data_IF_247833533608
#
_entry.id   IF_247833533608
#
_cell.length_a   1.000
_cell.length_b   1.000
_cell.length_c   1.000
_cell.angle_alpha   90.00
_cell.angle_beta   90.00
_cell.angle_gamma   90.00
#
_symmetry.space_group_name_H-M   'P 1'
#
loop_
_entity.id
_entity.type
_entity.pdbx_description
1 polymer ?
#
# COMPACT_ATOMS: atom_id res chain seq x y z
N UNK A 1 -0.74 -2.58 13.61
CA UNK A 1 -2.21 -1.30 14.02
C UNK A 1 -1.97 -0.23 13.88
N UNK A 2 -0.91 0.27 12.50
CA UNK A 2 -0.61 1.60 11.48
C UNK A 2 -1.91 1.08 10.49
N UNK A 3 -1.98 -0.26 10.54
CA UNK A 3 -3.33 -0.58 9.26
C UNK A 3 -4.27 -0.41 10.15
N UNK A 4 -4.38 -0.40 11.21
CA UNK A 4 -5.74 -0.39 12.07
C UNK A 4 -6.02 1.05 11.93
N UNK A 5 -5.25 1.82 12.17
CA UNK A 5 -5.43 3.21 12.05
C UNK A 5 -6.05 3.61 10.94
N UNK A 6 -5.26 3.18 9.89
CA UNK A 6 -5.97 3.43 8.39
C UNK A 6 -6.86 3.21 7.90
N UNK A 7 -7.26 1.46 8.08
CA UNK A 7 -8.72 1.27 8.19
C UNK A 7 -9.94 1.89 8.72
N UNK A 8 -9.63 2.49 10.23
CA UNK A 8 -10.87 3.46 11.08
C UNK A 8 -10.44 4.67 10.36
N UNK A 9 -9.39 5.18 9.94
CA UNK A 9 -9.82 6.54 8.67
C UNK A 9 -10.45 6.42 7.96
N UNK A 10 -10.53 5.31 6.90
CA UNK A 10 -11.57 4.87 5.74
C UNK A 10 -12.81 4.46 5.92
N UNK A 11 -13.07 3.72 7.21
CA UNK A 11 -14.47 3.37 7.13
C UNK A 11 -15.37 3.89 8.30
N UNK A 12 -14.51 4.93 9.47
CA UNK A 12 -15.46 5.76 10.34
C UNK A 12 -15.62 7.36 10.13
N UNK A 13 -16.56 7.68 9.30
CA UNK A 13 -16.51 8.96 8.91
C UNK A 13 -16.87 9.90 10.57
N UNK A 14 -17.00 9.15 11.54
CA UNK A 14 -17.43 10.33 12.54
C UNK A 14 -15.74 10.70 13.25
N UNK A 15 -14.99 9.17 12.99
CA UNK A 15 -13.76 9.18 13.52
C UNK A 15 -13.64 9.03 15.24
N UNK A 16 -14.86 7.91 15.55
CA UNK A 16 -15.29 7.80 17.16
C UNK A 16 -13.95 6.87 17.33
N UNK A 17 -14.14 6.77 18.70
CA UNK A 17 -13.11 6.15 19.75
C UNK A 17 -13.50 4.79 19.70
N UNK A 18 -14.83 4.65 19.59
CA UNK A 18 -15.36 3.10 19.54
C UNK A 18 -15.08 2.40 18.38
N UNK A 19 -14.94 3.33 17.27
CA UNK A 19 -14.63 2.58 16.30
C UNK A 19 -13.23 2.58 15.55
N UNK A 20 -12.39 3.08 16.30
CA UNK A 20 -11.20 2.78 16.14
C UNK A 20 -10.89 1.54 17.09
N UNK A 21 -10.94 1.23 18.86
CA UNK A 21 -11.13 0.13 19.64
C UNK A 21 -11.15 -0.57 18.92
N UNK A 22 -12.74 -0.84 18.23
CA UNK A 22 -13.22 -2.09 17.53
C UNK A 22 -12.28 -2.46 15.87
N UNK A 23 -11.71 -1.76 15.43
CA UNK A 23 -10.82 -1.45 14.27
C UNK A 23 -9.28 -2.04 14.99
N UNK A 24 -9.13 -1.85 16.24
CA UNK A 24 -7.96 -2.19 16.38
C UNK A 24 -7.90 -3.32 17.25
N UNK A 25 -8.70 -3.50 18.03
CA UNK A 25 -9.02 -5.07 18.43
C UNK A 25 -9.30 -5.91 17.19
N UNK A 26 -10.08 -6.04 16.20
CA UNK A 26 -10.35 -6.74 15.33
C UNK A 26 -9.10 -7.27 14.95
N UNK A 27 -8.44 -6.26 14.18
CA UNK A 27 -7.19 -6.56 13.60
C UNK A 27 -6.34 -7.17 14.14
N UNK A 28 -5.44 -6.45 15.20
CA UNK A 28 -5.00 -6.90 16.42
C UNK A 28 -4.98 -8.42 16.79
N UNK A 29 -6.41 -9.06 17.12
CA UNK A 29 -6.18 -10.52 17.53
C UNK A 29 -6.49 -11.01 16.07
N UNK A 30 -6.75 -10.98 14.95
CA UNK A 30 -6.36 -11.93 13.74
C UNK A 30 -5.10 -12.13 13.45
N UNK A 31 -3.95 -10.81 13.67
CA UNK A 31 -2.82 -10.90 13.49
C UNK A 31 -1.89 -11.13 15.45
N UNK A 32 -2.75 -11.34 16.26
CA UNK A 32 -2.18 -11.38 17.65
C UNK A 32 -0.56 -12.28 17.60
N UNK A 33 0.24 -12.96 16.35
CA UNK A 33 1.26 -13.24 16.89
C UNK A 33 2.54 -12.03 16.73
N UNK A 34 1.95 -10.70 15.66
CA UNK A 34 2.68 -9.78 15.28
C UNK A 34 3.87 -8.94 16.38
N UNK A 35 4.04 -9.82 17.46
CA UNK A 35 4.88 -9.12 18.31
C UNK A 35 4.39 -7.95 19.33
N UNK A 36 3.23 -7.96 19.29
CA UNK A 36 2.28 -6.82 20.57
C UNK A 36 3.33 -7.07 21.97
N UNK A 37 3.34 -6.16 22.86
CA UNK A 37 3.73 -5.93 24.12
C UNK A 37 2.64 -6.46 25.14
N UNK A 38 3.14 -6.63 26.14
CA UNK A 38 2.18 -8.07 27.10
C UNK A 38 0.72 -6.80 27.40
N UNK A 39 1.14 -5.50 28.07
CA UNK A 39 0.13 -4.76 28.37
C UNK A 39 -1.34 -4.48 26.65
N UNK A 40 -0.35 -4.33 25.77
CA UNK A 40 -1.40 -4.31 24.69
C UNK A 40 -1.92 -5.63 24.00
N UNK A 41 -1.41 -6.42 24.74
CA UNK A 41 -2.10 -8.05 24.21
C UNK A 41 -3.62 -7.91 25.04
N UNK A 42 -3.17 -7.29 26.54
CA UNK A 42 -4.11 -7.63 27.49
C UNK A 42 -5.32 -6.68 26.66
N UNK A 43 -4.76 -5.52 26.47
CA UNK A 43 -5.79 -4.40 25.82
C UNK A 43 -6.47 -4.91 25.11
N UNK A 44 -6.11 -5.45 24.11
CA UNK A 44 -7.06 -6.20 22.64
C UNK A 44 -7.61 -7.59 23.60
N UNK A 45 -7.40 -8.38 24.09
CA UNK A 45 -8.13 -9.41 24.53
C UNK A 45 -9.25 -9.09 25.65
N UNK A 46 -9.43 -7.94 26.18
CA UNK A 46 -10.29 -7.14 26.69
C UNK A 46 -11.88 -6.89 26.54
N UNK A 47 -12.48 -7.14 26.88
CA UNK A 47 -14.25 -7.12 26.23
C UNK A 47 -14.44 -5.90 27.03
N UNK A 48 -13.87 -4.73 27.76
CA UNK A 48 -13.81 -3.31 27.92
C UNK A 48 -12.80 -2.66 28.03
N UNK A 49 -12.34 -2.40 27.19
CA UNK A 49 -10.71 -2.09 27.08
C UNK A 49 -10.88 -0.81 27.44
N UNK A 50 -9.78 -0.47 28.16
CA UNK A 50 -9.43 1.30 28.90
C UNK A 50 -8.21 1.17 28.80
N UNK A 51 -7.83 2.78 28.64
CA UNK A 51 -6.40 3.26 28.68
C UNK A 51 -5.68 2.85 29.83
N UNK A 52 -4.28 2.86 29.65
CA UNK A 52 -3.29 2.38 30.50
C UNK A 52 -2.56 3.24 30.82
N UNK A 53 -2.40 4.20 30.59
CA UNK A 53 -1.52 5.62 30.63
C UNK A 53 0.32 5.18 30.50
N UNK A 54 0.07 4.21 28.96
CA UNK A 54 1.47 4.41 28.34
C UNK A 54 2.20 5.66 27.88
N UNK A 55 3.41 5.38 28.12
CA UNK A 55 4.22 7.30 27.68
C UNK A 55 4.64 6.07 26.12
N UNK A 56 4.53 4.60 26.09
CA UNK A 56 5.66 4.16 25.37
C UNK A 56 5.70 4.42 23.69
N UNK A 57 6.33 4.19 22.62
CA UNK A 57 6.41 4.76 21.70
C UNK A 57 5.57 3.86 20.55
N UNK A 58 4.46 2.86 21.03
CA UNK A 58 3.22 2.05 20.54
C UNK A 58 2.57 3.18 19.64
N UNK A 59 2.08 4.20 20.46
CA UNK A 59 1.14 5.52 19.81
C UNK A 59 1.69 5.99 18.50
N UNK A 60 3.24 6.24 18.61
CA UNK A 60 3.93 7.47 17.61
C UNK A 60 4.54 6.53 16.51
N UNK A 61 4.37 4.88 16.10
CA UNK A 61 4.64 4.02 15.91
C UNK A 61 3.82 3.88 14.78
N UNK A 62 2.29 3.51 14.98
CA UNK A 62 1.39 3.40 14.36
C UNK A 62 0.25 4.87 13.44
N UNK A 63 1.23 5.76 13.85
CA UNK A 63 0.15 7.15 13.52
C UNK A 63 0.45 7.73 12.04
N UNK A 64 1.23 7.19 11.38
CA UNK A 64 1.56 7.94 9.78
C UNK A 64 0.51 7.88 9.20
N UNK A 65 -0.45 7.03 9.14
CA UNK A 65 -1.79 6.98 8.61
C UNK A 65 -2.44 8.69 8.84
N UNK A 66 -2.68 9.01 10.28
CA UNK A 66 -3.18 9.94 10.72
C UNK A 66 -2.43 11.27 9.65
N UNK A 67 -1.06 11.42 9.92
CA UNK A 67 -0.75 12.59 8.42
C UNK A 67 -0.46 12.54 7.70
N UNK A 68 -0.91 11.55 6.47
CA UNK A 68 -1.19 11.09 5.43
C UNK A 68 -2.56 11.20 4.98
N UNK A 69 -3.55 11.04 5.93
CA UNK A 69 -4.68 11.71 5.65
C UNK A 69 -6.00 12.67 6.04
N UNK A 70 -5.01 13.74 7.33
CA UNK A 70 -5.16 15.05 7.92
C UNK A 70 -5.06 16.10 6.60
N UNK A 71 -6.03 16.66 6.59
CA UNK A 71 -6.07 17.87 6.04
C UNK A 71 -5.62 19.40 6.49
N UNK A 72 -5.50 19.14 7.53
CA UNK A 72 -5.06 20.23 8.36
C UNK A 72 -4.21 20.18 9.66
N UNK A 73 -3.00 20.78 9.77
CA UNK A 73 -2.38 20.13 11.04
C UNK A 73 -2.84 20.62 12.68
N UNK A 74 -4.22 21.02 12.61
CA UNK A 74 -5.11 20.90 13.80
C UNK A 74 -6.05 19.51 13.52
N UNK A 75 -6.32 19.39 12.44
CA UNK A 75 -6.78 17.80 12.46
C UNK A 75 -6.01 16.28 12.72
N UNK A 76 -4.57 16.89 11.84
CA UNK A 76 -3.78 15.80 12.13
C UNK A 76 -2.90 15.33 13.90
N UNK A 77 -3.45 16.58 14.57
CA UNK A 77 -2.89 16.70 16.11
C UNK A 77 -4.28 16.31 16.65
N UNK A 78 -5.58 16.47 16.44
CA UNK A 78 -6.45 15.81 17.14
C UNK A 78 -6.77 14.10 16.47
N UNK A 79 -6.48 14.04 15.24
CA UNK A 79 -6.81 12.65 14.93
C UNK A 79 -5.78 11.46 15.51
N UNK A 80 -4.43 11.91 15.98
CA UNK A 80 -3.01 11.63 16.23
C UNK A 80 -3.44 11.66 18.30
N UNK A 81 -4.15 11.90 18.59
CA UNK A 81 -4.82 12.06 19.91
C UNK A 81 -5.52 11.64 20.34
N UNK A 82 -6.79 11.19 19.63
CA UNK A 82 -7.24 10.05 19.15
C UNK A 82 -6.69 8.59 19.31
N UNK A 83 -6.22 8.36 18.01
CA UNK A 83 -5.48 7.16 18.05
C UNK A 83 -4.31 6.31 19.03
N UNK A 84 -3.55 7.50 19.92
CA UNK A 84 -2.90 7.56 21.09
C UNK A 84 -3.61 7.12 22.39
N UNK A 85 -4.75 8.00 22.59
CA UNK A 85 -5.45 8.13 24.22
C UNK A 85 -6.40 6.58 24.30
N UNK A 86 -6.49 6.00 23.23
CA UNK A 86 -7.58 4.41 23.53
C UNK A 86 -6.33 3.52 24.38
N UNK A 87 -5.33 3.87 24.30
CA UNK A 87 -3.96 2.94 25.10
C UNK A 87 -3.09 4.05 25.98
N UNK A 88 -1.84 5.02 25.27
CA UNK A 88 -1.37 5.53 25.35
C UNK A 88 -1.91 7.13 26.00
N UNK A 89 -2.57 6.88 26.96
CA UNK A 89 -3.23 8.38 27.54
C UNK A 89 -2.27 9.05 28.55
N UNK A 90 -0.92 8.71 28.60
CA UNK A 90 0.06 9.71 29.46
C UNK A 90 0.13 11.21 28.23
N UNK A 91 0.74 11.90 29.32
CA UNK A 91 0.93 13.22 27.70
C UNK A 91 2.01 12.88 27.01
N UNK A 92 3.06 12.22 27.49
CA UNK A 92 4.37 11.46 26.32
C UNK A 92 3.97 10.96 25.94
N UNK A 93 3.03 9.93 25.52
CA UNK A 93 2.10 9.07 24.73
C UNK A 93 1.49 9.91 23.70
N UNK A 94 0.97 10.87 23.82
CA UNK A 94 0.21 11.93 23.39
C UNK A 94 0.71 12.51 22.71
N UNK A 95 1.92 13.15 22.89
CA UNK A 95 2.92 14.04 22.25
C UNK A 95 3.61 13.63 20.96
N UNK A 96 4.57 12.36 21.74
CA UNK A 96 5.05 11.28 20.87
C UNK A 96 4.24 11.29 19.06
N UNK A 97 2.69 10.58 19.29
CA UNK A 97 2.04 10.46 18.54
C UNK A 97 1.74 12.19 17.69
N UNK A 98 1.00 13.44 18.31
CA UNK A 98 1.07 14.14 17.67
C UNK A 98 1.96 14.87 16.85
N UNK A 99 3.66 14.63 17.48
CA UNK A 99 4.38 15.45 16.83
C UNK A 99 5.06 14.66 15.22
N UNK A 100 4.54 12.93 15.67
CA UNK A 100 4.92 11.88 14.42
C UNK A 100 3.66 12.19 13.26
N UNK A 101 2.61 12.70 13.52
CA UNK A 101 1.36 12.65 12.74
C UNK A 101 1.40 14.45 11.82
N UNK A 102 2.37 15.09 13.21
CA UNK A 102 2.23 16.50 12.06
C UNK A 102 3.82 16.90 11.89
N UNK A 103 4.94 15.82 11.54
CA UNK A 103 6.23 15.54 11.25
C UNK A 103 5.55 14.73 9.30
N UNK A 104 4.81 13.84 9.22
CA UNK A 104 4.83 12.84 8.21
C UNK A 104 3.55 14.55 7.42
N UNK A 105 2.61 15.14 8.23
CA UNK A 105 1.49 16.07 7.89
C UNK A 105 2.29 17.18 6.79
N UNK A 106 3.25 17.85 7.53
CA UNK A 106 4.22 18.76 7.11
C UNK A 106 4.96 18.09 6.03
N UNK A 107 5.45 16.94 5.75
CA UNK A 107 6.44 16.27 4.16
C UNK A 107 5.44 16.44 3.81
N UNK A 108 4.15 15.25 3.59
CA UNK A 108 2.82 15.49 2.29
C UNK A 108 2.79 16.86 1.78
N UNK A 109 2.14 17.60 2.51
CA UNK A 109 2.20 18.97 2.27
C UNK A 109 2.86 19.51 1.48
N UNK A 110 4.51 19.48 1.99
CA UNK A 110 5.46 19.99 1.10
C UNK A 110 6.47 19.06 -0.06
N UNK A 111 5.30 18.13 -0.36
CA UNK A 111 6.32 17.25 -1.47
C UNK A 111 6.99 17.59 -2.74
N UNK A 112 6.22 18.15 -3.27
CA UNK A 112 6.83 19.43 -4.08
C UNK A 112 8.37 20.02 -3.93
N UNK A 113 8.15 20.49 -2.95
CA UNK A 113 9.79 20.84 -2.47
C UNK A 113 10.94 20.31 -2.08
N UNK A 114 12.26 20.90 -2.09
CA UNK A 114 13.31 20.36 -2.37
C UNK A 114 13.47 19.43 -1.01
N UNK A 115 14.13 18.23 -0.58
CA UNK A 115 14.42 17.74 0.47
C UNK A 115 14.54 18.22 1.66
N UNK A 116 15.64 19.08 1.36
CA UNK A 116 16.46 19.82 2.62
C UNK A 116 14.81 21.33 3.15
N UNK A 117 14.43 21.84 2.00
CA UNK A 117 13.13 22.73 2.14
C UNK A 117 12.57 21.96 3.41
N UNK A 118 11.51 20.54 2.97
CA UNK A 118 11.38 20.08 3.61
C UNK A 118 11.58 19.23 5.55
N UNK A 119 13.05 19.03 5.71
CA UNK A 119 13.61 18.49 6.74
C UNK A 119 13.43 20.19 7.48
N UNK A 120 13.90 21.54 7.03
CA UNK A 120 13.51 22.41 7.56
C UNK A 120 12.61 23.30 8.26
N UNK A 121 11.21 22.61 7.62
CA UNK A 121 9.69 22.91 7.78
C UNK A 121 9.46 22.07 9.02
N UNK A 122 9.70 20.75 8.91
CA UNK A 122 9.37 19.88 9.74
C UNK A 122 10.56 19.96 11.34
N UNK A 123 11.61 20.07 11.41
CA UNK A 123 12.33 20.64 12.72
C UNK A 123 11.96 22.01 13.20
N UNK A 124 11.82 23.24 12.18
CA UNK A 124 10.94 24.42 12.84
C UNK A 124 9.96 24.06 13.37
N UNK A 125 8.66 23.23 12.79
CA UNK A 125 7.80 22.79 12.84
C UNK A 125 7.49 22.18 14.39
N UNK A 126 8.39 21.03 14.75
CA UNK A 126 8.02 19.84 15.99
C UNK A 126 9.32 20.90 17.00
N UNK A 127 9.98 21.53 16.65
CA UNK A 127 10.36 22.08 17.65
C UNK A 127 9.78 23.28 18.40
N UNK A 128 9.26 24.44 17.47
CA UNK A 128 8.43 25.43 18.35
C UNK A 128 7.04 24.33 19.04
N UNK A 129 6.59 23.21 18.49
CA UNK A 129 5.19 23.24 18.97
C UNK A 129 5.73 21.74 20.01
N UNK A 130 6.35 20.95 20.12
CA UNK A 130 6.36 19.66 20.84
C UNK A 130 7.89 20.20 21.79
N UNK A 131 8.43 21.17 21.61
CA UNK A 131 10.11 21.32 22.35
C UNK A 131 11.25 20.46 21.99
N UNK A 132 11.27 19.18 21.04
CA UNK A 132 12.07 17.95 20.84
C UNK A 132 13.40 18.66 20.80
N UNK A 133 14.39 18.62 21.47
CA UNK A 133 15.85 18.79 21.04
C UNK A 133 16.30 18.00 19.47
N UNK A 134 15.93 18.84 18.75
CA UNK A 134 16.67 18.49 17.08
C UNK A 134 17.70 18.90 16.79
N UNK A 135 18.66 19.56 17.60
CA UNK A 135 19.82 20.25 17.03
C UNK A 135 21.14 19.36 17.34
N UNK A 136 20.80 18.18 18.16
CA UNK A 136 21.57 16.57 18.18
C UNK A 136 21.82 16.36 16.86
N UNK A 137 22.89 15.76 16.52
CA UNK A 137 23.30 14.81 15.65
C UNK A 137 23.03 13.26 15.88
N UNK A 138 22.68 12.69 14.84
CA UNK A 138 23.35 11.14 15.44
C UNK A 138 24.81 10.37 16.01
N UNK A 139 25.90 11.42 15.82
CA UNK A 139 27.52 11.00 16.21
C UNK A 139 26.93 11.70 17.31
N UNK A 140 25.89 12.78 18.27
CA UNK A 140 25.83 12.72 19.63
C UNK A 140 25.32 11.34 19.89
N UNK A 141 24.38 11.13 19.18
CA UNK A 141 22.97 9.82 19.86
C UNK A 141 23.94 8.62 19.99
N UNK A 142 24.83 7.70 19.36
CA UNK A 142 25.32 7.16 18.83
C UNK A 142 25.85 6.30 20.10
N UNK A 143 26.97 6.78 20.47
CA UNK A 143 27.80 6.89 21.58
C UNK A 143 26.95 6.55 22.89
N UNK A 144 25.71 6.76 23.07
CA UNK A 144 25.48 6.91 24.58
C UNK A 144 23.70 6.31 24.11
N UNK A 145 23.25 6.02 23.42
CA UNK A 145 21.83 5.49 22.92
C UNK A 145 21.79 4.44 23.87
N UNK A 146 20.42 4.29 24.64
CA UNK A 146 20.60 2.96 25.20
C UNK A 146 19.00 2.54 24.44
N UNK A 147 18.23 1.21 24.72
CA UNK A 147 17.17 0.74 24.60
C UNK A 147 16.51 1.69 25.53
N UNK A 148 15.41 2.25 24.71
CA UNK A 148 14.18 3.04 25.00
C UNK A 148 13.05 3.17 24.41
N UNK A 149 11.82 2.67 25.18
CA UNK A 149 10.55 2.20 24.62
C UNK A 149 9.61 3.42 24.61
N UNK A 150 10.16 4.46 25.12
CA UNK A 150 9.10 6.03 25.29
C UNK A 150 9.32 7.02 24.15
N UNK A 151 8.28 7.49 24.09
CA UNK A 151 7.62 8.43 23.32
C UNK A 151 9.34 9.31 23.14
N UNK A 152 9.64 9.88 24.33
CA UNK A 152 10.22 11.10 24.75
C UNK A 152 11.81 10.39 24.28
N UNK A 153 12.39 8.84 24.06
CA UNK A 153 13.49 8.50 23.57
C UNK A 153 13.53 8.18 22.40
N UNK A 154 11.93 7.68 21.85
CA UNK A 154 12.59 7.02 20.64
C UNK A 154 11.85 8.33 19.23
N UNK A 155 11.08 9.33 19.70
CA UNK A 155 10.80 10.50 18.53
C UNK A 155 11.30 10.79 18.25
N UNK A 156 12.02 12.20 19.00
CA UNK A 156 13.04 13.26 18.76
C UNK A 156 14.53 12.22 17.97
N UNK A 157 14.80 10.84 18.42
CA UNK A 157 15.88 10.38 17.92
C UNK A 157 15.60 9.99 16.27
N UNK A 158 14.54 9.20 15.66
CA UNK A 158 13.49 8.87 14.55
C UNK A 158 13.12 10.57 13.65
N UNK A 159 13.48 11.54 14.19
CA UNK A 159 13.15 12.72 13.62
C UNK A 159 14.79 13.08 13.15
N UNK A 160 15.50 13.36 13.85
CA UNK A 160 16.58 13.30 13.85
C UNK A 160 17.47 12.66 12.51
N UNK A 161 17.01 11.12 12.88
CA UNK A 161 17.73 9.94 11.53
C UNK A 161 16.80 10.72 10.58
N UNK A 162 15.63 11.01 10.14
CA UNK A 162 15.35 11.96 9.20
C UNK A 162 15.97 12.79 8.58
N UNK A 163 16.16 13.88 9.68
CA UNK A 163 16.43 15.01 9.40
C UNK A 163 17.88 15.27 8.70
N UNK A 164 18.89 13.84 9.25
CA UNK A 164 19.99 13.95 8.45
C UNK A 164 20.28 12.65 7.23
N UNK A 165 19.12 12.31 6.61
CA UNK A 165 19.13 11.46 5.32
C UNK A 165 18.83 11.98 4.35
N UNK A 166 19.77 11.62 3.32
CA UNK A 166 19.69 11.86 1.83
C UNK A 166 19.18 10.94 0.93
N UNK A 167 18.52 9.93 1.46
CA UNK A 167 17.63 9.07 0.62
C UNK A 167 16.93 7.97 1.63
N UNK A 168 15.55 7.40 1.43
CA UNK A 168 15.16 6.56 2.10
C UNK A 168 15.81 5.33 2.55
N UNK A 169 17.09 4.75 1.75
CA UNK A 169 17.88 3.65 2.44
C UNK A 169 18.75 4.70 3.64
N UNK A 170 19.57 5.97 3.00
CA UNK A 170 20.11 6.37 3.93
C UNK A 170 19.26 6.74 5.36
N UNK A 171 17.64 6.83 5.34
CA UNK A 171 17.11 7.15 6.40
C UNK A 171 16.75 5.49 7.62
N UNK A 172 16.54 4.73 6.42
CA UNK A 172 16.59 3.25 7.43
C UNK A 172 17.98 3.09 8.07
N UNK A 173 19.12 3.18 7.11
CA UNK A 173 20.32 3.01 7.73
C UNK A 173 20.91 4.03 8.95
N UNK A 174 20.27 4.90 9.17
CA UNK A 174 20.49 6.00 10.00
C UNK A 174 19.64 5.20 11.24
N UNK A 175 18.61 5.43 11.11
CA UNK A 175 17.31 4.75 11.94
C UNK A 175 18.18 3.54 12.95
N UNK A 176 18.79 2.73 12.18
CA UNK A 176 19.08 1.02 12.33
C UNK A 176 20.44 1.28 13.15
N UNK A 177 21.56 2.37 12.77
CA UNK A 177 22.86 2.59 13.78
C UNK A 177 22.58 3.29 14.89
N UNK A 178 21.68 3.60 15.47
CA UNK A 178 21.07 4.68 16.24
C UNK A 178 21.18 3.30 17.69
N UNK A 179 20.95 2.56 17.22
CA UNK A 179 20.31 0.68 18.17
C UNK A 179 19.07 1.33 18.54
N UNK A 180 18.95 0.33 19.70
CA UNK A 180 17.96 0.02 20.66
C UNK A 180 17.09 -0.23 20.01
N UNK A 181 15.46 0.13 20.19
CA UNK A 181 14.41 -0.09 19.45
C UNK A 181 14.27 0.60 17.92
N UNK A 182 15.22 -0.05 17.25
CA UNK A 182 15.46 0.47 16.12
C UNK A 182 14.74 0.01 15.07
N UNK A 183 13.67 -0.87 15.42
CA UNK A 183 12.49 -0.78 14.19
C UNK A 183 11.42 -0.28 14.35
N UNK A 184 11.58 0.20 15.49
CA UNK A 184 10.43 1.25 15.93
C UNK A 184 10.62 2.85 15.55
N UNK A 185 12.08 3.30 16.09
CA UNK A 185 12.72 4.53 15.28
C UNK A 185 12.48 4.38 13.59
N UNK A 186 13.32 3.57 12.83
CA UNK A 186 12.80 3.19 11.62
C UNK A 186 11.43 3.24 10.76
N UNK A 187 10.69 2.75 11.36
CA UNK A 187 9.35 3.18 11.24
C UNK A 187 8.77 4.30 11.28
N UNK A 188 9.04 5.43 12.42
CA UNK A 188 8.80 6.57 12.52
C UNK A 188 9.71 7.73 11.42
N UNK A 189 11.12 7.29 11.40
CA UNK A 189 11.65 8.07 10.83
C UNK A 189 11.18 7.71 8.87
N UNK A 190 11.37 6.11 8.74
CA UNK A 190 10.97 6.72 6.73
C UNK A 190 9.76 7.05 6.61
N UNK A 191 8.39 6.39 7.87
CA UNK A 191 6.92 7.30 7.20
C UNK A 191 7.08 8.95 7.10
N UNK A 192 7.98 9.67 8.02
CA UNK A 192 7.89 10.81 7.75
C UNK A 192 8.57 10.93 6.34
N UNK A 193 10.24 10.33 6.14
CA UNK A 193 10.81 10.85 4.67
C UNK A 193 9.61 10.26 3.28
N UNK A 194 8.81 9.47 3.83
CA UNK A 194 8.14 8.80 2.31
C UNK A 194 6.66 9.64 2.25
N UNK A 195 7.02 10.11 3.16
CA UNK A 195 5.37 11.15 3.17
C UNK A 195 5.65 12.62 2.08
N UNK A 196 6.88 12.99 1.90
CA UNK A 196 7.30 13.67 0.63
C UNK A 196 8.05 13.41 -0.04
N UNK A 197 7.56 11.70 -1.01
CA UNK A 197 8.38 11.24 -1.85
C UNK A 197 7.27 11.01 -3.07
N UNK A 198 7.60 11.50 -4.31
CA UNK A 198 6.40 11.53 -5.08
C UNK A 198 7.03 10.09 -6.05
N UNK A 199 7.73 9.32 -5.51
CA UNK A 199 8.31 8.57 -6.49
C UNK A 199 8.04 7.11 -5.41
N UNK A 200 7.40 6.92 -4.40
CA UNK A 200 6.72 5.61 -3.48
C UNK A 200 6.00 4.63 -4.55
N UNK A 201 5.67 5.35 -5.63
CA UNK A 201 4.87 4.50 -6.74
C UNK A 201 6.00 3.49 -7.42
N UNK A 202 7.04 3.94 -7.98
CA UNK A 202 8.20 3.36 -8.37
C UNK A 202 8.60 1.60 -7.96
N UNK A 203 8.20 1.03 -8.75
CA UNK A 203 8.78 -0.82 -8.46
C UNK A 203 10.01 -0.90 -8.06
N UNK A 204 10.08 -0.72 -6.37
CA UNK A 204 11.60 -0.86 -6.48
C UNK A 204 11.57 -2.54 -5.27
N UNK A 205 13.10 -2.83 -5.50
CA UNK A 205 13.23 -4.24 -4.87
C UNK A 205 12.33 -4.27 -3.27
N UNK A 206 12.82 -3.04 -2.49
CA UNK A 206 11.96 -2.51 -1.34
C UNK A 206 10.58 -3.51 -1.15
N UNK A 207 9.72 -2.28 -2.06
CA UNK A 207 8.39 -2.80 -1.96
C UNK A 207 7.65 -3.94 -2.21
N UNK A 208 8.37 -4.88 -3.02
CA UNK A 208 8.00 -5.58 -3.53
C UNK A 208 8.50 -6.76 -2.17
N UNK A 209 9.47 -6.93 -1.40
CA UNK A 209 10.32 -7.39 -0.45
C UNK A 209 9.32 -7.20 0.99
N UNK A 210 8.56 -5.76 1.01
CA UNK A 210 7.82 -5.91 2.26
C UNK A 210 6.67 -6.55 2.21
N UNK A 211 6.20 -6.50 0.95
CA UNK A 211 4.63 -7.26 0.46
C UNK A 211 4.40 -8.50 0.69
N UNK A 212 5.35 -9.46 0.60
CA UNK A 212 5.68 -10.57 1.10
C UNK A 212 5.30 -10.97 2.30
N UNK A 213 5.35 -9.91 3.24
CA UNK A 213 5.47 -10.29 4.98
C UNK A 213 3.88 -9.63 5.58
N UNK A 214 2.85 -9.05 4.17
CA UNK A 214 1.54 -9.20 4.58
C UNK A 214 0.51 -9.68 3.83
N UNK A 215 -0.27 -10.06 4.86
CA UNK A 215 -1.34 -11.02 4.24
C UNK A 215 -2.02 -10.24 3.69
N UNK A 216 -2.90 -11.20 3.24
CA UNK A 216 -4.36 -10.30 1.98
C UNK A 216 -4.74 -9.23 2.32
N UNK A 217 -5.35 -9.30 3.59
CA UNK A 217 -6.54 -8.31 4.08
C UNK A 217 -5.83 -7.25 4.63
N UNK A 218 -4.32 -7.54 5.04
CA UNK A 218 -3.49 -6.02 5.37
C UNK A 218 -3.19 -5.54 4.09
N UNK A 219 -3.02 -5.87 2.82
CA UNK A 219 -2.43 -5.43 1.62
C UNK A 219 -3.52 -5.44 1.00
N UNK A 220 -4.71 -5.55 1.36
CA UNK A 220 -6.07 -4.75 0.93
C UNK A 220 -6.04 -2.95 1.51
N UNK A 221 -6.19 -3.41 3.19
CA UNK A 221 -6.38 -2.31 3.65
C UNK A 221 -5.34 -0.93 3.42
N UNK A 222 -3.96 -1.70 2.83
CA UNK A 222 -2.88 -0.80 2.78
C UNK A 222 -3.35 0.24 1.05
N UNK A 223 -3.65 -0.61 0.26
CA UNK A 223 -4.03 -0.36 -0.73
C UNK A 223 -5.27 0.48 -1.17
N UNK A 224 -6.36 0.07 -0.36
CA UNK A 224 -7.38 1.18 -0.55
C UNK A 224 -7.23 2.37 0.77
N UNK A 225 -6.25 2.48 1.60
CA UNK A 225 -5.84 3.78 1.78
C UNK A 225 -4.57 4.57 1.43
N UNK A 226 -4.07 4.15 0.90
CA UNK A 226 -3.17 4.54 -0.16
C UNK A 226 -4.12 5.32 -2.07
N UNK A 227 -5.36 4.58 -1.87
CA UNK A 227 -5.82 5.30 -3.02
C UNK A 227 -6.66 6.13 -2.50
N UNK A 228 -7.43 6.48 -1.39
CA UNK A 228 -7.29 7.65 -0.77
C UNK A 228 -6.76 8.55 -0.11
N UNK A 229 -5.85 8.51 -0.15
CA UNK A 229 -4.95 9.66 0.53
C UNK A 229 -4.01 10.60 -1.03
N UNK A 230 -4.12 9.67 -1.78
CA UNK A 230 -3.26 10.11 -2.80
C UNK A 230 -4.15 9.99 -4.58
N UNK A 231 -4.98 10.44 -4.20
CA UNK A 231 -6.21 10.39 -5.42
C UNK A 231 -5.80 11.69 -6.32
N UNK A 232 -5.79 12.61 -5.62
CA UNK A 232 -5.34 13.90 -6.32
C UNK A 232 -4.00 14.04 -7.19
N UNK A 233 -3.01 12.98 -6.79
CA UNK A 233 -1.75 12.82 -7.27
C UNK A 233 -2.05 11.43 -8.34
N UNK A 234 -2.95 10.34 -8.20
CA UNK A 234 -3.02 9.54 -9.59
C UNK A 234 -3.98 10.41 -9.93
N UNK A 235 -5.00 11.30 -10.15
CA UNK A 235 -5.79 11.94 -11.32
C UNK A 235 -4.06 13.00 -12.18
N UNK A 236 -3.61 13.59 -11.29
CA UNK A 236 -2.72 14.47 -12.41
C UNK A 236 -1.63 13.43 -12.82
N UNK A 237 -0.84 11.99 -12.39
CA UNK A 237 -0.31 11.53 -13.09
C UNK A 237 -0.92 11.14 -14.06
N UNK A 238 -2.17 10.55 -14.20
CA UNK A 238 -3.05 10.59 -15.44
C UNK A 238 -3.22 11.69 -16.17
N UNK A 239 -3.08 12.99 -16.03
CA UNK A 239 -3.21 13.75 -16.70
C UNK A 239 -1.99 14.12 -17.39
N UNK A 240 -0.99 13.94 -16.84
CA UNK A 240 0.57 14.23 -17.42
C UNK A 240 0.64 12.72 -18.46
N UNK A 241 0.55 11.70 -18.09
CA UNK A 241 0.21 10.67 -18.99
C UNK A 241 -0.63 10.99 -20.19
N UNK A 242 -1.77 11.09 -20.28
CA UNK A 242 -2.62 11.97 -21.03
C UNK A 242 -2.12 13.17 -21.58
N UNK A 243 -1.25 13.76 -21.56
CA UNK A 243 -0.91 15.15 -22.07
C UNK A 243 0.38 14.88 -22.84
N UNK A 244 1.30 14.17 -22.45
CA UNK A 244 2.51 13.36 -23.28
C UNK A 244 2.06 12.45 -24.32
N UNK A 245 0.60 11.85 -24.15
CA UNK A 245 0.39 10.67 -25.08
C UNK A 245 -0.30 11.97 -26.18
N UNK A 246 -0.77 13.22 -25.90
CA UNK A 246 -1.59 14.62 -26.55
C UNK A 246 -0.06 14.77 -27.53
N UNK A 247 0.66 15.16 -27.04
CA UNK A 247 1.91 15.51 -27.79
C UNK A 247 3.21 14.18 -28.79
N UNK A 248 2.54 13.11 -28.23
CA UNK A 248 3.08 12.01 -29.89
C UNK A 248 1.94 11.77 -30.40
N UNK A 249 1.03 12.68 -30.97
CA UNK A 249 -0.22 12.38 -31.97
C UNK A 249 0.11 12.55 -33.12
N UNK A 250 1.70 11.99 -33.70
CA UNK A 250 1.23 11.62 -35.28
C UNK A 250 2.27 10.37 -35.63
N UNK A 251 1.26 9.78 -36.09
CA UNK A 251 1.35 8.58 -36.35
C UNK A 251 0.83 7.49 -35.83
N UNK A 252 -0.62 6.84 -36.32
CA UNK A 252 -1.21 5.40 -36.22
C UNK A 252 -1.98 5.22 -35.54
N UNK A 253 -3.20 5.56 -35.84
CA UNK A 253 -4.55 4.95 -35.12
C UNK A 253 -4.32 4.44 -33.43
N UNK A 254 -4.95 5.94 -33.23
CA UNK A 254 -5.64 5.56 -31.36
C UNK A 254 -6.80 5.01 -31.27
N UNK A 255 -6.98 3.90 -31.23
CA UNK A 255 -8.50 3.30 -31.35
C UNK A 255 -9.42 3.68 -30.26
N UNK A 256 -10.57 3.29 -30.02
CA UNK A 256 -11.75 3.39 -29.23
C UNK A 256 -11.51 3.34 -27.88
N UNK A 257 -10.58 2.66 -27.05
CA UNK A 257 -10.01 2.27 -26.08
C UNK A 257 -8.32 2.19 -26.05
N UNK A 258 -8.56 2.78 -24.83
CA UNK A 258 -7.09 3.01 -24.24
C UNK A 258 -6.46 1.51 -23.87
N UNK A 259 -5.44 0.76 -24.87
CA UNK A 259 -5.07 -0.25 -24.91
C UNK A 259 -3.76 -0.12 -24.24
N UNK A 260 -3.37 1.05 -24.74
CA UNK A 260 -1.68 1.71 -24.28
C UNK A 260 -1.95 0.91 -22.46
N UNK A 261 -2.48 1.50 -21.64
CA UNK A 261 -2.10 1.34 -20.10
C UNK A 261 -1.65 -0.20 -20.26
N UNK A 262 -2.44 -0.85 -20.90
CA UNK A 262 -1.98 -2.66 -21.16
C UNK A 262 -0.65 -3.04 -21.32
N UNK A 263 -0.21 -2.35 -22.61
CA UNK A 263 1.50 -2.53 -22.92
C UNK A 263 2.12 -1.68 -22.30
N UNK A 264 2.12 -1.31 -21.66
CA UNK A 264 3.05 0.20 -20.64
C UNK A 264 2.91 -0.72 -19.39
N UNK A 265 2.49 -1.60 -18.95
CA UNK A 265 2.22 -2.56 -17.56
C UNK A 265 3.17 -3.60 -18.31
N UNK A 266 2.72 -4.52 -19.38
CA UNK A 266 3.36 -5.64 -19.77
C UNK A 266 4.69 -5.34 -20.55
N UNK A 267 4.96 -4.49 -20.64
CA UNK A 267 6.21 -3.71 -21.34
C UNK A 267 7.42 -4.43 -20.15
N UNK A 268 7.58 -4.23 -18.82
CA UNK A 268 7.76 -4.68 -17.45
C UNK A 268 8.00 -6.19 -16.93
N UNK A 269 6.82 -6.46 -16.96
CA UNK A 269 6.31 -7.72 -16.39
C UNK A 269 5.78 -8.63 -16.73
N UNK A 270 6.06 -8.77 -18.59
CA UNK A 270 5.45 -9.94 -19.19
C UNK A 270 6.23 -11.37 -18.68
N UNK A 271 7.73 -10.80 -19.12
CA UNK A 271 8.40 -11.89 -18.64
C UNK A 271 8.82 -12.65 -17.89
N UNK A 272 8.33 -11.78 -16.50
CA UNK A 272 8.14 -11.91 -14.98
C UNK A 272 6.89 -12.96 -15.00
N UNK A 273 6.10 -12.49 -15.34
CA UNK A 273 4.84 -13.40 -15.56
C UNK A 273 4.49 -14.27 -16.04
N UNK A 274 4.94 -14.50 -17.14
CA UNK A 274 5.48 -15.56 -18.08
C UNK A 274 6.54 -17.36 -17.11
N UNK A 275 7.23 -16.64 -16.97
CA UNK A 275 8.31 -17.02 -16.18
C UNK A 275 7.59 -17.79 -14.70
N UNK A 276 6.98 -17.20 -14.07
CA UNK A 276 6.37 -17.34 -12.65
C UNK A 276 5.07 -18.29 -13.00
N UNK A 277 3.98 -18.28 -14.40
CA UNK A 277 3.00 -19.51 -14.73
C UNK A 277 4.05 -20.70 -15.41
N UNK A 278 4.93 -20.48 -15.95
CA UNK A 278 5.98 -21.43 -16.16
C UNK A 278 5.84 -22.75 -15.37
N UNK A 279 6.57 -21.72 -13.88
CA UNK A 279 6.99 -21.99 -13.26
C UNK A 279 6.16 -23.09 -11.59
N UNK A 280 4.91 -22.59 -12.56
CA UNK A 280 3.76 -23.26 -11.75
C UNK A 280 3.41 -22.39 -10.60
N UNK A 281 3.87 -21.27 -10.26
CA UNK A 281 3.91 -20.32 -8.71
C UNK A 281 3.70 -18.89 -9.38
N UNK A 282 3.09 -18.29 -9.08
CA UNK A 282 2.60 -16.59 -8.90
C UNK A 282 3.04 -15.95 -7.85
N UNK A 283 3.88 -15.30 -8.12
CA UNK A 283 4.75 -14.76 -6.97
C UNK A 283 4.63 -13.18 -6.74
N UNK A 284 4.47 -12.90 -7.99
CA UNK A 284 4.28 -11.30 -8.07
C UNK A 284 3.11 -10.40 -8.66
N UNK A 285 2.81 -9.14 -8.28
CA UNK A 285 1.32 -8.84 -8.41
C UNK A 285 1.25 -8.14 -10.13
N UNK A 286 1.44 -9.01 -10.82
CA UNK A 286 0.56 -8.82 -12.14
C UNK A 286 -0.50 -8.86 -12.74
N UNK A 287 -1.62 -9.49 -11.59
CA UNK A 287 -2.44 -10.68 -12.16
C UNK A 287 -3.75 -9.30 -12.95
N UNK A 288 -3.86 -7.83 -13.12
CA UNK A 288 -4.95 -7.18 -13.59
C UNK A 288 -4.79 -6.88 -14.99
N UNK A 289 -3.62 -6.54 -15.18
CA UNK A 289 -2.97 -6.29 -16.41
C UNK A 289 -2.76 -7.08 -17.45
N UNK A 290 -2.14 -8.40 -16.79
CA UNK A 290 -1.87 -10.20 -17.47
C UNK A 290 -3.07 -10.85 -17.77
N UNK A 291 -3.97 -10.88 -16.85
CA UNK A 291 -5.00 -11.48 -17.05
C UNK A 291 -6.24 -10.33 -16.56
N UNK A 292 -6.65 -9.87 -17.58
CA UNK A 292 -7.87 -8.78 -16.92
C UNK A 292 -9.17 -9.06 -17.06
N UNK A 293 -9.94 -8.53 -16.19
CA UNK A 293 -11.49 -8.63 -15.90
C UNK A 293 -11.99 -7.80 -16.10
N UNK A 294 -13.38 -8.19 -16.14
CA UNK A 294 -14.45 -6.78 -16.57
C UNK A 294 -14.47 -5.52 -15.78
N UNK A 295 -14.48 -4.72 -15.74
CA UNK A 295 -13.92 -3.44 -14.64
C UNK A 295 -15.26 -3.50 -13.32
N UNK A 296 -16.53 -3.41 -13.58
CA UNK A 296 -17.16 -3.31 -12.81
C UNK A 296 -17.17 -4.57 -11.68
N UNK A 297 -16.16 -5.66 -11.70
CA UNK A 297 -16.14 -6.61 -10.58
C UNK A 297 -15.26 -6.26 -9.90
N UNK A 298 -14.28 -5.39 -10.55
CA UNK A 298 -13.13 -4.72 -9.90
C UNK A 298 -13.35 -3.63 -8.58
N UNK A 299 -12.82 -3.63 -7.46
CA UNK A 299 -12.79 -2.93 -6.14
C UNK A 299 -12.00 -2.11 -6.34
N UNK A 300 -10.51 -2.33 -6.22
CA UNK A 300 -9.49 -2.08 -6.21
C UNK A 300 -9.01 -0.76 -7.24
N UNK A 301 -8.66 0.22 -7.50
CA UNK A 301 -7.41 1.05 -8.61
C UNK A 301 -7.26 -0.07 -9.39
N UNK A 302 -6.40 -0.58 -9.36
CA UNK A 302 -5.93 -1.97 -10.46
C UNK A 302 -6.76 -2.73 -11.04
N UNK A 303 -8.14 -3.14 -10.24
CA UNK A 303 -8.78 -3.55 -10.78
C UNK A 303 -9.86 -2.80 -11.65
N UNK A 304 -10.03 -1.72 -11.13
CA UNK A 304 -10.43 -0.78 -12.07
C UNK A 304 -9.97 0.08 -13.56
N UNK A 305 -8.41 0.24 -13.19
CA UNK A 305 -8.26 1.02 -14.09
C UNK A 305 -7.82 -0.01 -15.49
N UNK A 306 -6.93 -0.84 -14.75
CA UNK A 306 -6.55 -2.46 -15.76
C UNK A 306 -8.06 -3.17 -16.15
N UNK A 307 -9.39 -3.28 -15.74
CA UNK A 307 -10.44 -3.29 -16.13
C UNK A 307 -10.76 -3.47 -17.84
N UNK A 308 -11.92 -4.27 -18.11
CA UNK A 308 -11.97 -4.31 -19.28
C UNK A 308 -13.72 -3.48 -19.11
N UNK A 309 -13.78 -2.56 -20.20
CA UNK A 309 -15.09 -1.78 -19.89
C UNK A 309 -16.68 -3.06 -20.49
N UNK A 310 -16.16 -3.80 -21.22
CA UNK A 310 -17.30 -4.80 -21.58
C UNK A 310 -16.84 -6.00 -23.14
N UNK A 311 -17.33 -5.98 -23.90
CA UNK A 311 -17.43 -7.10 -24.56
C UNK A 311 -16.53 -6.62 -26.07
N UNK A 312 -16.65 -5.30 -26.25
CA UNK A 312 -15.80 -4.40 -27.38
C UNK A 312 -14.58 -4.21 -27.25
N UNK A 313 -14.46 -3.97 -26.08
CA UNK A 313 -13.04 -3.63 -25.46
C UNK A 313 -12.21 -5.20 -25.04
N UNK A 314 -12.89 -5.85 -24.81
CA UNK A 314 -12.23 -7.07 -24.64
C UNK A 314 -11.56 -8.01 -26.31
N UNK A 315 -12.71 -7.73 -26.81
CA UNK A 315 -12.47 -7.73 -29.05
C UNK A 315 -11.66 -7.33 -29.23
N UNK A 316 -11.59 -5.49 -29.09
CA UNK A 316 -10.01 -5.42 -29.22
C UNK A 316 -8.98 -5.26 -28.71
N UNK A 317 -8.77 -5.69 -27.46
CA UNK A 317 -7.43 -6.14 -26.94
C UNK A 317 -7.33 -7.47 -27.34
N UNK A 318 -8.05 -8.58 -27.62
CA UNK A 318 -7.91 -9.88 -28.48
C UNK A 318 -7.06 -9.87 -29.62
N UNK A 319 -7.64 -8.45 -30.77
CA UNK A 319 -7.33 -7.88 -32.02
C UNK A 319 -5.77 -7.38 -31.69
N UNK A 320 -5.72 -6.86 -30.94
CA UNK A 320 -4.29 -5.99 -31.16
C UNK A 320 -3.46 -7.01 -30.85
N UNK A 321 -2.03 -6.61 -32.02
CA UNK A 321 -1.15 -7.77 -32.08
C UNK A 321 -0.03 -8.51 -30.90
N UNK A 322 0.14 -7.35 -30.18
CA UNK A 322 0.71 -8.04 -28.60
C UNK A 322 -0.18 -8.40 -27.54
N UNK A 323 -1.48 -7.94 -27.24
CA UNK A 323 -2.05 -8.57 -26.50
C UNK A 323 -2.35 -9.37 -26.74
N UNK A 324 -3.01 -9.40 -27.74
CA UNK A 324 -3.84 -10.89 -27.57
C UNK A 324 -2.86 -12.07 -27.96
N UNK A 325 -1.71 -11.93 -28.64
CA UNK A 325 -1.17 -12.80 -28.62
C UNK A 325 0.33 -13.15 -27.25
N UNK A 326 0.03 -12.08 -26.60
CA UNK A 326 0.55 -12.41 -25.13
C UNK A 326 -0.59 -13.20 -24.02
N UNK A 327 -1.78 -12.69 -24.34
CA UNK A 327 -2.75 -13.20 -23.51
C UNK A 327 -2.94 -15.06 -23.62
N UNK A 328 -2.86 -15.46 -25.06
CA UNK A 328 -3.15 -16.88 -26.05
C UNK A 328 -1.64 -17.35 -25.35
N UNK A 329 -0.33 -16.83 -25.74
CA UNK A 329 0.87 -17.13 -25.03
C UNK A 329 1.06 -17.95 -23.56
N UNK A 330 0.33 -16.81 -22.62
CA UNK A 330 0.81 -17.16 -20.72
C UNK A 330 -0.45 -18.20 -20.67
N UNK A 331 -2.07 -17.99 -21.12
CA UNK A 331 -2.98 -19.47 -21.00
C UNK A 331 -2.40 -20.71 -21.88
N UNK A 332 -1.49 -20.28 -23.04
CA UNK A 332 -1.09 -22.10 -23.34
C UNK A 332 -0.12 -22.43 -22.19
N UNK A 333 0.69 -21.68 -21.86
CA UNK A 333 1.11 -22.21 -20.70
C UNK A 333 0.86 -22.09 -19.31
N UNK A 334 -0.31 -21.79 -19.13
CA UNK A 334 -0.88 -22.15 -18.18
C UNK A 334 -1.32 -23.83 -17.95
N UNK A 335 -1.67 -23.88 -19.58
CA UNK A 335 -2.15 -25.52 -19.46
C UNK A 335 -0.94 -26.72 -19.28
N UNK A 336 -0.23 -26.48 -19.20
CA UNK A 336 1.33 -27.53 -18.95
C UNK A 336 1.13 -27.76 -17.70
N UNK A 337 0.36 -27.09 -16.97
CA UNK A 337 0.20 -27.56 -15.07
C UNK A 337 -1.00 -28.36 -14.64
N UNK A 338 -1.70 -28.82 -15.74
CA UNK A 338 -3.40 -29.68 -15.71
C UNK A 338 -3.49 -30.59 -14.68
N UNK A 339 -2.37 -30.77 -14.01
CA UNK A 339 -1.73 -31.88 -12.58
C UNK A 339 -1.99 -31.34 -11.42
N UNK A 340 -2.12 -29.97 -11.46
CA UNK A 340 -2.13 -28.84 -10.20
C UNK A 340 -3.11 -28.25 -10.04
N UNK A 341 -3.79 -27.58 -8.74
CA UNK A 341 -4.78 -26.97 -8.37
C UNK A 341 -4.99 -25.24 -8.74
N UNK A 342 -5.46 -24.36 -9.40
CA UNK A 342 -5.31 -23.13 -9.53
C UNK A 342 -4.96 -22.38 -8.44
N UNK A 343 -5.43 -22.71 -7.20
CA UNK A 343 -5.24 -22.13 -6.23
C UNK A 343 -3.62 -22.38 -5.67
N UNK A 344 -3.00 -22.94 -5.89
CA UNK A 344 -2.17 -23.38 -5.64
C UNK A 344 -0.71 -22.60 -6.00
N UNK A 345 -1.45 -22.72 -7.77
CA UNK A 345 -0.86 -21.37 -8.43
C UNK A 345 -0.64 -20.09 -8.57
N UNK A 346 -2.04 -19.66 -8.64
CA UNK A 346 -2.61 -18.37 -8.11
C UNK A 346 -2.77 -17.78 -6.76
N UNK A 347 -2.64 -18.86 -5.56
CA UNK A 347 -3.87 -18.20 -4.63
C UNK A 347 -5.15 -18.12 -5.16
N UNK A 348 -6.27 -18.22 -3.89
CA UNK A 348 -7.51 -18.01 -4.17
C UNK A 348 -8.09 -16.91 -5.06
N UNK A 349 -7.70 -15.39 -4.78
CA UNK A 349 -8.17 -14.79 -5.12
C UNK A 349 -7.94 -14.61 -6.64
N UNK A 350 -6.54 -14.74 -6.79
CA UNK A 350 -6.21 -14.36 -8.31
C UNK A 350 -6.35 -15.77 -8.89
N UNK A 351 -6.61 -16.96 -8.79
CA UNK A 351 -7.14 -17.71 -9.51
C UNK A 351 -9.10 -17.08 -9.82
N UNK A 352 -9.69 -16.87 -8.79
CA UNK A 352 -10.98 -16.72 -9.18
C UNK A 352 -10.48 -15.21 -10.22
N UNK A 353 -10.06 -14.27 -10.29
CA UNK A 353 -9.25 -13.64 -11.29
C UNK A 353 -9.14 -14.04 -13.18
N UNK A 354 -8.56 -14.72 -12.62
CA UNK A 354 -8.14 -16.05 -13.93
C UNK A 354 -9.49 -16.59 -14.17
N UNK A 355 -10.43 -17.23 -13.64
CA UNK A 355 -11.80 -17.73 -14.02
C UNK A 355 -12.56 -16.45 -14.88
N UNK A 356 -12.41 -15.15 -14.37
CA UNK A 356 -13.02 -14.39 -14.96
C UNK A 356 -12.55 -14.10 -16.05
N UNK A 357 -11.56 -13.88 -16.42
CA UNK A 357 -10.55 -13.49 -17.51
C UNK A 357 -10.58 -14.55 -18.56
N UNK A 358 -11.04 -15.64 -18.15
CA UNK A 358 -10.90 -16.77 -19.21
C UNK A 358 -12.78 -16.76 -19.88
N UNK A 359 -12.99 -16.50 -18.77
CA UNK A 359 -15.13 -16.07 -19.14
C UNK A 359 -14.97 -14.91 -20.37
N UNK A 360 -14.65 -13.90 -19.68
CA UNK A 360 -14.50 -12.94 -21.03
C UNK A 360 -13.72 -13.07 -21.78
N UNK A 361 -13.09 -14.00 -22.65
CA UNK A 361 -12.23 -13.77 -23.21
C UNK A 361 -12.63 -15.10 -24.44
N UNK A 362 -12.87 -16.15 -23.47
CA UNK A 362 -13.60 -17.22 -24.21
C UNK A 362 -15.42 -16.82 -24.92
N UNK A 363 -16.07 -15.45 -24.39
CA UNK A 363 -17.42 -15.49 -24.78
C UNK A 363 -16.72 -14.15 -25.84
N UNK A 364 -15.81 -13.78 -26.02
CA UNK A 364 -15.42 -13.14 -27.20
C UNK A 364 -14.66 -13.86 -28.47
N UNK A 365 -14.26 -14.47 -28.35
CA UNK A 365 -13.55 -15.96 -29.01
C UNK A 365 -13.73 -17.41 -28.73
N UNK A 366 -14.68 -17.92 -29.09
CA UNK A 366 -15.02 -19.57 -28.53
C UNK A 366 -14.48 -19.94 -29.15
N UNK A 367 -14.41 -21.34 -29.00
CA UNK A 367 -13.06 -22.36 -28.98
C UNK A 367 -11.34 -21.77 -29.24
N UNK A 368 -11.34 -20.81 -28.55
CA UNK A 368 -9.80 -20.63 -28.36
C UNK A 368 -9.23 -20.91 -27.12
N UNK A 369 -8.17 -20.88 -26.58
CA UNK A 369 -7.39 -21.82 -25.76
C UNK A 369 -7.80 -21.33 -24.09
N UNK A 370 -9.12 -20.09 -24.33
CA UNK A 370 -9.51 -19.64 -23.19
C UNK A 370 -10.59 -20.89 -22.29
N UNK A 371 -10.87 -21.60 -22.82
CA UNK A 371 -12.00 -22.37 -22.68
C UNK A 371 -11.29 -23.58 -22.25
N UNK A 372 -10.05 -24.23 -22.91
CA UNK A 372 -9.62 -25.49 -22.39
C UNK A 372 -9.03 -24.78 -20.92
N UNK A 373 -9.09 -23.70 -20.19
CA UNK A 373 -8.49 -23.29 -18.80
C UNK A 373 -9.61 -23.68 -18.11
N UNK A 374 -10.78 -23.16 -18.76
CA UNK A 374 -11.78 -23.37 -17.53
C UNK A 374 -12.28 -25.13 -17.61
N UNK A 375 -12.17 -25.45 -18.83
CA UNK A 375 -12.41 -27.08 -18.64
C UNK A 375 -11.37 -27.67 -17.59
N UNK A 376 -9.92 -27.19 -18.30
CA UNK A 376 -9.12 -28.06 -16.82
C UNK A 376 -8.68 -28.00 -15.57
N UNK A 377 -9.30 -26.23 -15.60
CA UNK A 377 -9.05 -25.90 -14.31
C UNK A 377 -10.30 -25.27 -13.16
N UNK A 378 -11.23 -25.23 -14.13
CA UNK A 378 -12.57 -24.88 -13.26
C UNK A 378 -13.68 -25.63 -13.25
N UNK A 379 -13.40 -27.35 -14.40
CA UNK A 379 -14.40 -28.17 -14.75
C UNK A 379 -15.92 -27.43 -15.56
N UNK A 380 -15.06 -26.81 -16.46
CA UNK A 380 -15.88 -26.17 -17.40
C UNK A 380 -17.36 -25.17 -16.75
N UNK A 381 -17.30 -24.65 -15.75
CA UNK A 381 -17.21 -23.34 -15.09
C UNK A 381 -16.74 -22.55 -15.57
N UNK A 382 -18.39 -21.49 -15.94
CA UNK A 382 -17.68 -19.84 -16.05
C UNK A 382 -18.13 -18.86 -14.79
N UNK A 383 -17.59 -17.88 -14.65
CA UNK A 383 -17.74 -16.94 -14.31
C UNK A 383 -19.26 -16.31 -14.23
N UNK A 384 -20.15 -16.99 -13.75
CA UNK A 384 -21.77 -15.89 -14.10
C UNK A 384 -21.44 -14.73 -13.89
N UNK A 385 -20.71 -14.07 -12.86
CA UNK A 385 -20.35 -12.37 -12.58
C UNK A 385 -20.17 -12.12 -14.00
N UNK A 386 -18.99 -12.31 -14.46
CA UNK A 386 -18.64 -11.73 -15.93
C UNK A 386 -19.97 -11.95 -16.89
N UNK A 387 -20.71 -13.16 -16.99
CA UNK A 387 -21.65 -13.19 -17.75
C UNK A 387 -22.19 -13.00 -17.92
N UNK A 388 -23.09 -12.05 -16.84
CA UNK A 388 -24.56 -11.48 -16.41
C UNK A 388 -24.10 -9.59 -16.86
N UNK A 389 -22.47 -9.33 -16.76
CA UNK A 389 -22.06 -7.70 -16.75
C UNK A 389 -21.61 -7.66 -18.85
N UNK A 390 -21.73 -8.83 -19.13
CA UNK A 390 -20.97 -8.64 -20.41
C UNK A 390 -21.94 -8.20 -21.65
#
# INVERSE_FOLDING_TARGET
MTLAVAKWLMEDNSHSVAGLVQCMQKLGRAHIRAGYGGRFIQWLMSSSPHPYNSWGNGSAMRVSPVGLFAESESEARKLARITASVTHNHPEGIKGAEAVALAVYVNKKAAKSSLETRKSMTKKCIKEQFGYDLDRTLNDIRPTYKFDVSCQGSVPEAIIAYLESKSIEDCVRNAISIGGDSDTIAAIACSIFMAGENSWKEDNAWTNEFEKYLSTDLRLIMTEFENKVFKDDIEVYNLHSSKEIKANKDEGSVGKYNLQRFLDAQSHYYEQALREVQDGLKRSHWIWFIFPQLAILGHSYNAKYYGISGYDEAEAYLKHPVLGERLRTITKTLLVHTDMDVVDIFGGLDAMKVCSCMTLFDAVSPDDVFQKVLDCFYKGQYDLKTLNYM
#
